data_IF_023115356312
#
_entry.id   IF_023115356312
#
_cell.length_a   1.000
_cell.length_b   1.000
_cell.length_c   1.000
_cell.angle_alpha   90.00
_cell.angle_beta   90.00
_cell.angle_gamma   90.00
#
_symmetry.space_group_name_H-M   'P 1'
#
loop_
_entity.id
_entity.type
_entity.pdbx_description
1 polymer ?
#
# COMPACT_ATOMS: atom_id res chain seq x y z
N UNK A 1 -7.37 -14.04 2.65
CA UNK A 1 -7.81 -12.81 2.24
C UNK A 1 -6.92 -11.85 1.54
N UNK A 2 -5.40 -11.80 1.48
CA UNK A 2 -4.52 -10.69 0.92
C UNK A 2 -4.65 -11.24 -0.62
N UNK A 3 -4.95 -12.73 -0.50
CA UNK A 3 -5.11 -13.17 -2.26
C UNK A 3 -6.35 -13.36 -2.76
N UNK A 4 -7.60 -12.60 -2.16
CA UNK A 4 -8.54 -12.45 -3.22
C UNK A 4 -8.65 -11.42 -4.05
N UNK A 5 -9.62 -11.30 -4.85
CA UNK A 5 -9.64 -10.50 -5.78
C UNK A 5 -10.35 -9.04 -5.77
N UNK A 6 -11.17 -9.39 -4.39
CA UNK A 6 -11.98 -7.62 -3.86
C UNK A 6 -10.84 -7.57 -2.92
N UNK A 7 -10.02 -7.86 -2.46
CA UNK A 7 -9.05 -7.63 -1.35
C UNK A 7 -8.13 -6.75 -2.15
N UNK A 8 -7.22 -7.20 -3.19
CA UNK A 8 -6.26 -6.52 -4.50
C UNK A 8 -7.04 -5.64 -4.97
N UNK A 9 -8.33 -5.26 -5.36
CA UNK A 9 -8.76 -4.49 -6.24
C UNK A 9 -8.80 -2.94 -4.62
N UNK A 10 -9.56 -3.47 -3.77
CA UNK A 10 -9.24 -2.32 -2.83
C UNK A 10 -8.08 -1.82 -1.86
N UNK A 11 -6.99 -2.92 -2.01
CA UNK A 11 -5.83 -2.48 -1.81
C UNK A 11 -4.78 -1.72 -2.89
N UNK A 12 -5.55 -1.32 -3.86
CA UNK A 12 -4.97 -0.81 -5.19
C UNK A 12 -5.07 0.96 -4.72
N UNK A 13 -6.03 1.28 -4.04
CA UNK A 13 -6.19 2.74 -3.64
C UNK A 13 -5.07 3.02 -2.26
N UNK A 14 -4.60 2.25 -2.25
CA UNK A 14 -3.36 2.24 -1.02
C UNK A 14 -1.82 2.36 -1.83
N UNK A 15 -1.11 3.05 -1.19
CA UNK A 15 0.49 3.25 -0.98
C UNK A 15 0.91 2.19 0.27
N UNK A 16 0.95 0.41 -0.75
CA UNK A 16 1.58 -0.53 0.15
C UNK A 16 3.30 0.00 0.69
N UNK A 17 3.63 0.30 1.79
CA UNK A 17 4.90 0.15 2.41
C UNK A 17 5.09 -0.87 3.83
N UNK A 18 6.11 -1.59 3.29
CA UNK A 18 6.74 -2.24 3.95
C UNK A 18 7.95 -1.72 4.82
N UNK A 19 8.06 -1.65 6.09
CA UNK A 19 9.19 -1.29 6.87
C UNK A 19 10.06 -2.12 7.54
N UNK A 20 11.12 -2.46 7.40
CA UNK A 20 12.78 -3.00 7.57
C UNK A 20 12.78 -2.87 9.31
N UNK A 21 12.09 -2.92 9.98
CA UNK A 21 12.51 -2.25 11.72
C UNK A 21 13.61 -2.65 12.37
N UNK A 22 14.08 -4.02 11.75
CA UNK A 22 15.26 -4.66 12.54
C UNK A 22 16.56 -4.17 11.77
N UNK A 23 16.73 -3.88 10.74
CA UNK A 23 17.53 -3.24 9.99
C UNK A 23 17.71 -2.17 9.80
N UNK A 24 17.23 -1.26 9.71
CA UNK A 24 17.27 0.25 9.72
C UNK A 24 16.09 1.03 11.08
N UNK A 25 17.14 1.98 11.68
CA UNK A 25 16.82 2.56 12.82
C UNK A 25 16.13 3.64 12.33
N UNK A 26 15.60 4.16 11.51
CA UNK A 26 14.39 5.42 11.10
C UNK A 26 13.62 4.87 10.81
N UNK A 27 12.71 3.44 10.26
CA UNK A 27 11.94 2.39 10.57
C UNK A 27 11.18 2.18 11.72
N UNK A 28 12.20 1.64 12.43
CA UNK A 28 11.91 1.31 14.09
C UNK A 28 11.49 2.42 14.88
N UNK A 29 12.40 4.00 14.38
CA UNK A 29 11.98 4.87 15.40
C UNK A 29 10.18 5.62 14.67
N UNK A 30 10.02 5.53 13.30
CA UNK A 30 8.42 5.32 12.78
C UNK A 30 7.44 4.81 13.17
N UNK A 31 7.94 3.17 13.44
CA UNK A 31 7.26 2.19 14.30
C UNK A 31 6.84 2.58 15.59
N UNK A 32 7.76 2.68 16.00
CA UNK A 32 7.50 3.43 17.43
C UNK A 32 7.04 4.41 17.30
N UNK A 33 6.85 5.98 16.75
CA UNK A 33 5.98 6.79 16.69
C UNK A 33 4.36 5.98 16.46
N UNK A 34 4.02 5.38 16.22
CA UNK A 34 2.70 4.92 15.95
C UNK A 34 2.32 3.52 17.03
N UNK A 35 3.27 3.24 17.32
CA UNK A 35 3.24 2.59 18.57
C UNK A 35 3.52 2.78 19.88
N UNK A 36 3.11 4.32 20.48
CA UNK A 36 2.89 5.33 21.60
C UNK A 36 4.32 4.90 22.16
N UNK A 37 5.52 4.49 21.24
CA UNK A 37 7.08 4.31 22.43
C UNK A 37 7.49 2.82 21.85
N UNK A 38 6.00 1.72 22.17
CA UNK A 38 6.00 -0.05 22.07
C UNK A 38 7.06 -0.68 20.98
N UNK A 39 6.80 -1.28 20.78
CA UNK A 39 7.82 -1.84 19.61
C UNK A 39 7.23 -3.62 19.32
N UNK A 40 6.87 -3.75 18.12
CA UNK A 40 6.24 -5.13 18.15
C UNK A 40 7.20 -5.57 16.22
N UNK A 41 7.13 -6.73 15.96
CA UNK A 41 7.68 -7.38 15.28
C UNK A 41 6.72 -7.22 13.93
N UNK A 42 5.42 -7.32 14.39
CA UNK A 42 4.61 -7.08 12.91
C UNK A 42 3.61 -6.07 13.39
N UNK A 43 3.37 -5.07 12.41
CA UNK A 43 2.34 -3.98 12.89
C UNK A 43 1.71 -3.73 11.68
N UNK A 44 0.33 -3.32 11.94
CA UNK A 44 -0.94 -3.18 10.60
C UNK A 44 -0.93 -1.74 11.02
N UNK A 45 -1.39 -0.82 9.71
CA UNK A 45 -1.81 0.58 10.67
C UNK A 45 -1.97 1.24 9.09
N UNK A 46 -3.16 2.31 9.33
CA UNK A 46 -3.74 2.78 7.81
C UNK A 46 -2.93 4.44 8.23
N UNK A 47 -2.11 5.44 7.56
CA UNK A 47 -1.44 6.42 7.84
C UNK A 47 -2.77 7.68 6.25
N UNK A 48 -3.06 8.84 6.67
CA UNK A 48 -2.98 9.71 6.03
C UNK A 48 -1.69 10.06 4.53
N UNK A 49 -2.21 10.43 3.50
CA UNK A 49 -1.30 10.52 2.36
C UNK A 49 0.09 11.19 2.63
N UNK A 50 0.20 12.01 3.56
CA UNK A 50 1.24 12.73 4.38
C UNK A 50 2.17 12.15 5.01
N UNK A 51 1.38 10.89 6.06
CA UNK A 51 1.89 10.14 6.46
C UNK A 51 2.01 10.60 8.17
N UNK A 52 1.46 11.50 8.05
CA UNK A 52 1.41 12.81 9.13
C UNK A 52 0.30 11.92 10.58
N UNK A 53 -0.73 11.53 10.03
CA UNK A 53 -2.12 11.10 11.01
C UNK A 53 -1.98 9.74 10.82
N UNK A 54 -2.53 8.85 11.94
CA UNK A 54 -2.56 7.73 11.56
C UNK A 54 -4.29 7.57 11.79
N UNK A 55 -4.80 6.82 10.97
CA UNK A 55 -5.99 6.89 10.38
C UNK A 55 -6.89 5.32 10.96
N UNK A 56 -6.16 4.49 11.67
CA UNK A 56 -6.70 3.64 12.48
C UNK A 56 -5.62 2.94 13.51
N UNK A 57 -6.28 2.50 14.16
CA UNK A 57 -5.44 1.85 15.45
C UNK A 57 -4.22 0.81 15.02
N UNK A 58 -3.23 0.76 15.63
CA UNK A 58 -2.48 -0.25 14.91
C UNK A 58 -2.57 -1.30 15.58
N UNK A 59 -2.41 -2.66 15.08
CA UNK A 59 -2.34 -3.97 15.40
C UNK A 59 -1.68 -5.00 14.99
N UNK A 60 -1.34 -5.96 15.27
CA UNK A 60 -0.79 -7.49 14.82
C UNK A 60 -1.83 -8.13 13.37
N UNK A 61 -2.45 -7.55 13.12
CA UNK A 61 -3.48 -8.43 11.68
C UNK A 61 -4.44 -7.45 11.33
N UNK A 62 -4.55 -7.22 10.09
CA UNK A 62 -5.15 -6.43 9.56
C UNK A 62 -7.08 -6.50 9.95
N UNK A 63 -7.29 -7.82 10.38
CA UNK A 63 -8.72 -7.70 10.67
C UNK A 63 -8.93 -7.47 12.04
N UNK A 64 -7.79 -6.99 12.49
CA UNK A 64 -7.60 -6.54 13.95
C UNK A 64 -7.57 -4.47 13.88
N UNK A 65 -7.13 -4.34 12.44
CA UNK A 65 -6.75 -2.69 12.59
C UNK A 65 -8.17 -2.39 11.55
N UNK A 66 -8.82 -2.89 10.55
CA UNK A 66 -10.02 -2.49 9.54
C UNK A 66 -10.79 -3.38 10.12
N UNK A 67 -12.00 -3.42 9.94
CA UNK A 67 -13.29 -3.73 9.94
C UNK A 67 -13.70 -3.94 11.68
N UNK A 68 -13.56 -3.16 12.47
CA UNK A 68 -13.52 -3.74 13.57
C UNK A 68 -14.73 -3.27 14.33
N UNK A 69 -15.48 -3.89 14.83
CA UNK A 69 -17.06 -3.70 15.59
C UNK A 69 -16.71 -3.93 16.86
N UNK A 70 -17.27 -2.56 17.81
CA UNK A 70 -17.20 -2.54 19.28
C UNK A 70 -16.02 -1.41 19.48
N UNK A 71 -15.36 -1.25 20.50
CA UNK A 71 -14.71 -0.74 21.25
C UNK A 71 -14.21 -1.60 22.76
N UNK A 72 -12.67 -1.19 22.80
CA UNK A 72 -11.92 -1.55 24.24
C UNK A 72 -11.83 -2.78 23.80
N UNK A 73 -11.88 -3.75 25.06
CA UNK A 73 -11.31 -4.92 25.48
C UNK A 73 -12.64 -6.31 24.08
N UNK A 74 -13.58 -5.56 24.51
CA UNK A 74 -14.58 -6.58 23.97
C UNK A 74 -14.44 -6.47 22.30
N UNK A 75 -13.97 -5.41 21.36
CA UNK A 75 -13.72 -5.04 19.77
C UNK A 75 -13.21 -5.97 19.46
N UNK A 76 -14.52 -6.83 18.41
CA UNK A 76 -14.24 -8.13 17.49
C UNK A 76 -13.55 -7.73 16.25
N UNK A 77 -12.55 -9.03 15.57
CA UNK A 77 -11.85 -9.21 14.76
C UNK A 77 -12.72 -8.63 13.40
N UNK A 78 -13.14 -8.03 12.66
CA UNK A 78 -13.42 -7.40 11.13
C UNK A 78 -13.03 -9.11 10.37
N UNK A 79 -14.59 -8.91 9.25
CA UNK A 79 -14.20 -10.06 8.48
C UNK A 79 -13.37 -9.27 7.13
N UNK A 80 -13.11 -10.66 5.98
CA UNK A 80 -12.59 -9.82 4.83
C UNK A 80 -13.65 -9.13 4.43
N UNK A 81 -14.81 -8.80 4.23
CA UNK A 81 -15.93 -8.14 3.86
C UNK A 81 -15.66 -6.72 4.42
N UNK A 82 -15.61 -6.52 6.14
CA UNK A 82 -15.54 -5.86 6.95
C UNK A 82 -14.69 -4.58 6.22
N UNK A 83 -13.08 -5.87 6.33
CA UNK A 83 -11.78 -4.62 6.19
C UNK A 83 -11.81 -4.12 4.54
N UNK A 84 -12.40 -4.93 3.66
CA UNK A 84 -12.59 -4.17 2.52
C UNK A 84 -13.11 -2.85 2.24
N UNK A 85 -14.65 -3.03 2.71
CA UNK A 85 -15.87 -1.97 3.27
C UNK A 85 -15.21 -1.01 3.84
N UNK A 86 -14.36 -1.29 4.86
CA UNK A 86 -13.46 0.18 5.68
C UNK A 86 -12.37 0.93 4.61
N UNK A 87 -11.63 -0.22 4.30
CA UNK A 87 -10.28 0.07 3.25
C UNK A 87 -11.40 1.22 2.22
N UNK A 88 -12.19 0.78 1.60
CA UNK A 88 -12.93 1.60 0.77
C UNK A 88 -13.79 2.86 0.94
N UNK A 89 -14.35 3.33 2.23
CA UNK A 89 -14.54 4.56 2.64
C UNK A 89 -13.37 4.92 3.11
N UNK A 90 -11.99 4.60 3.89
CA UNK A 90 -10.96 5.47 3.74
C UNK A 90 -10.69 6.40 2.67
N UNK A 91 -10.54 5.30 1.71
CA UNK A 91 -9.93 5.56 0.01
C UNK A 91 -11.30 6.49 -0.28
N UNK A 92 -12.32 6.61 -0.11
CA UNK A 92 -12.95 7.79 -0.25
C UNK A 92 -12.59 9.10 -0.15
N UNK A 93 -12.53 9.36 1.22
CA UNK A 93 -12.02 10.56 2.00
C UNK A 93 -11.30 11.14 1.42
N UNK A 94 -9.63 10.30 0.68
CA UNK A 94 -8.15 10.79 0.37
C UNK A 94 -8.71 10.76 -1.02
N UNK A 95 -9.61 10.24 -1.84
CA UNK A 95 -9.33 10.55 -3.63
C UNK A 95 -9.68 12.00 -3.87
N UNK A 96 -8.37 12.24 -4.55
CA UNK A 96 -8.53 13.77 -5.38
C UNK A 96 -9.44 13.48 -6.52
N UNK A 97 -10.10 14.41 -6.92
CA UNK A 97 -11.17 14.71 -7.63
C UNK A 97 -10.36 15.04 -9.30
N UNK A 98 -8.90 14.50 -9.17
CA UNK A 98 -8.52 13.97 -10.42
C UNK A 98 -8.51 13.26 -10.91
N UNK A 99 -9.13 13.45 -12.49
CA UNK A 99 -8.93 12.22 -13.58
C UNK A 99 -7.29 11.51 -13.61
N UNK A 100 -7.03 10.66 -12.73
CA UNK A 100 -5.88 9.95 -12.39
C UNK A 100 -5.67 8.84 -13.26
N UNK A 101 -5.63 9.38 -14.56
CA UNK A 101 -5.42 8.33 -15.63
C UNK A 101 -4.07 8.21 -16.14
N UNK A 102 -2.98 8.36 -15.05
CA UNK A 102 -2.03 8.31 -15.01
C UNK A 102 -1.22 6.83 -14.00
N UNK A 103 -1.83 6.09 -13.30
CA UNK A 103 -1.66 5.11 -12.40
C UNK A 103 -1.23 4.12 -13.35
N UNK A 104 -0.89 3.77 -14.51
CA UNK A 104 -0.50 2.79 -14.77
C UNK A 104 0.91 2.46 -15.08
N UNK A 105 1.96 3.45 -14.39
CA UNK A 105 3.46 3.35 -14.67
C UNK A 105 4.01 3.65 -13.28
N UNK A 106 4.58 2.74 -12.67
CA UNK A 106 5.04 3.39 -11.18
C UNK A 106 6.25 3.42 -11.28
N UNK A 107 7.26 4.61 -11.07
CA UNK A 107 8.83 4.52 -11.43
C UNK A 107 9.31 4.50 -9.87
N UNK A 108 10.18 3.54 -9.75
CA UNK A 108 10.96 3.15 -8.31
C UNK A 108 12.23 4.25 -8.62
N UNK A 109 12.48 4.59 -7.60
CA UNK A 109 14.19 5.12 -7.68
C UNK A 109 14.93 4.09 -7.05
N UNK A 110 14.84 2.73 -6.87
CA UNK A 110 15.67 1.77 -6.62
C UNK A 110 15.21 0.45 -6.55
N UNK A 111 15.89 -0.42 -7.62
CA UNK A 111 15.84 -1.76 -7.56
C UNK A 111 14.83 -2.73 -6.26
N UNK A 112 15.49 -2.70 -5.40
CA UNK A 112 14.89 -2.84 -4.02
C UNK A 112 13.49 -2.91 -3.82
N UNK A 113 13.42 -1.50 -4.13
CA UNK A 113 11.72 -0.94 -3.36
C UNK A 113 11.04 -1.58 -5.08
N UNK A 114 11.32 -1.33 -6.12
CA UNK A 114 10.64 -2.06 -6.99
C UNK A 114 10.32 -3.42 -6.70
N UNK A 115 11.25 -4.39 -6.93
CA UNK A 115 11.32 -5.79 -6.82
C UNK A 115 10.40 -6.25 -5.46
N UNK A 116 10.89 -5.08 -4.21
CA UNK A 116 9.43 -5.49 -3.02
C UNK A 116 8.46 -5.43 -3.34
N UNK A 117 7.86 -4.30 -4.31
CA UNK A 117 7.00 -3.65 -4.40
C UNK A 117 5.77 -4.88 -5.60
N UNK A 118 6.59 -5.35 -6.68
CA UNK A 118 6.35 -5.96 -7.51
C UNK A 118 5.58 -7.55 -7.00
N UNK A 119 7.21 -7.96 -6.10
CA UNK A 119 6.48 -9.23 -5.34
C UNK A 119 5.93 -9.25 -4.49
N UNK A 120 5.43 -8.17 -3.31
CA UNK A 120 4.28 -8.06 -2.79
C UNK A 120 3.01 -8.21 -3.55
N UNK A 121 2.82 -7.71 -4.71
CA UNK A 121 1.50 -6.97 -5.27
C UNK A 121 1.41 -8.57 -6.55
N UNK A 122 2.19 -9.25 -6.34
CA UNK A 122 2.28 -10.49 -7.31
C UNK A 122 2.27 -9.99 -9.05
N UNK A 123 3.01 -9.17 -9.07
CA UNK A 123 3.23 -7.82 -10.26
C UNK A 123 4.27 -8.44 -11.13
N UNK A 124 4.47 -8.30 -12.58
CA UNK A 124 5.64 -8.11 -13.42
C UNK A 124 6.40 -6.79 -12.90
N UNK A 125 7.59 -6.50 -13.00
CA UNK A 125 8.72 -6.42 -12.55
C UNK A 125 9.53 -6.00 -14.33
N UNK A 126 8.86 -4.34 -14.60
CA UNK A 126 9.54 -4.11 -16.00
C UNK A 126 10.79 -3.51 -15.80
N UNK A 127 12.28 -4.05 -16.20
CA UNK A 127 13.03 -3.36 -15.94
C UNK A 127 14.02 -2.48 -17.63
N UNK A 128 13.96 -1.15 -17.44
CA UNK A 128 14.11 -0.30 -18.42
C UNK A 128 15.28 0.26 -18.07
N UNK A 129 16.76 0.20 -19.32
CA UNK A 129 17.76 0.40 -18.86
C UNK A 129 17.67 1.30 -20.24
N UNK A 130 17.52 3.11 -20.10
CA UNK A 130 17.40 3.91 -20.93
C UNK A 130 18.86 5.02 -20.46
N UNK A 131 18.96 5.57 -21.46
CA UNK A 131 19.91 7.26 -21.07
C UNK A 131 18.97 8.17 -20.72
N UNK A 132 19.03 9.43 -19.92
CA UNK A 132 18.09 10.04 -18.77
C UNK A 132 17.40 10.89 -19.80
N UNK A 133 17.33 11.57 -21.39
CA UNK A 133 16.98 12.14 -22.04
C UNK A 133 15.69 11.32 -22.84
N UNK A 134 15.95 9.87 -22.55
CA UNK A 134 15.28 9.07 -23.68
C UNK A 134 13.99 8.27 -22.23
N UNK A 135 14.14 9.01 -21.16
CA UNK A 135 12.87 8.18 -20.21
C UNK A 135 11.39 8.37 -20.63
N UNK A 136 11.11 9.61 -20.92
CA UNK A 136 9.56 10.31 -21.05
C UNK A 136 9.25 9.19 -22.01
N UNK A 137 10.00 9.40 -23.47
CA UNK A 137 9.85 8.53 -24.84
C UNK A 137 9.49 6.99 -24.13
N UNK A 138 10.34 6.48 -23.63
CA UNK A 138 9.95 5.19 -23.03
C UNK A 138 9.06 5.41 -22.36
N UNK A 139 8.71 5.96 -21.82
CA UNK A 139 7.42 5.64 -20.70
C UNK A 139 5.78 5.59 -21.40
N UNK A 140 5.71 6.96 -22.36
CA UNK A 140 4.96 7.48 -22.85
C UNK A 140 4.81 5.76 -24.13
N UNK A 141 5.94 5.12 -24.75
CA UNK A 141 5.81 3.79 -25.20
C UNK A 141 5.56 2.57 -24.71
N UNK A 142 5.55 2.35 -23.17
CA UNK A 142 5.24 1.90 -22.79
C UNK A 142 3.48 1.62 -22.05
N UNK A 143 3.48 2.94 -21.81
CA UNK A 143 2.14 3.05 -21.12
C UNK A 143 0.89 2.31 -22.00
N UNK A 144 0.52 1.78 -23.26
CA UNK A 144 -0.40 1.29 -24.24
C UNK A 144 -0.12 -0.15 -23.47
N UNK A 145 0.92 -0.93 -23.44
CA UNK A 145 1.51 -2.20 -23.03
C UNK A 145 0.78 -2.04 -21.60
N UNK A 146 1.29 -1.46 -20.50
CA UNK A 146 0.76 -1.32 -19.33
C UNK A 146 -0.77 -1.22 -18.85
N UNK A 147 -1.59 -1.01 -19.70
CA UNK A 147 -3.22 -0.61 -19.76
C UNK A 147 -3.82 -1.86 -20.21
N UNK A 148 -3.11 -2.82 -20.45
CA UNK A 148 -3.46 -4.31 -21.11
C UNK A 148 -4.24 -4.91 -19.41
N UNK A 149 -5.25 -4.93 -19.34
CA UNK A 149 -5.93 -6.00 -18.09
C UNK A 149 -5.31 -6.92 -17.93
N UNK A 150 -5.00 -7.83 -18.68
CA UNK A 150 -3.68 -9.33 -18.53
C UNK A 150 -2.73 -8.97 -18.29
N UNK A 151 -2.26 -7.58 -18.19
CA UNK A 151 -0.65 -7.50 -17.62
C UNK A 151 -1.23 -6.90 -15.79
N UNK A 152 -2.01 -6.04 -15.97
CA UNK A 152 -2.32 -5.21 -14.65
C UNK A 152 -3.02 -6.08 -13.43
N UNK A 153 -3.25 -7.45 -13.89
CA UNK A 153 -3.79 -8.51 -13.14
C UNK A 153 -5.03 -8.50 -12.09
#
# INVERSE_FOLDING_TARGET
MFSTKEFIDASRDFVCVRLETFENKEHEALVRKYLEGRFANTVFTVLSPDAEEQLTRSSRTPTSVLGVTGRGPRAEAGSTEDVIAEMEEIAKEFRTSGDSTDTVLQDFHTFRQALNVASGDQRLLVFVAASAGDHDRIREMLRPVFAIEEIDG
#
